data_IF_301915206693
#
_entry.id   IF_301915206693
#
_cell.length_a   1.000
_cell.length_b   1.000
_cell.length_c   1.000
_cell.angle_alpha   90.00
_cell.angle_beta   90.00
_cell.angle_gamma   90.00
#
_symmetry.space_group_name_H-M   'P 1'
#
loop_
_entity.id
_entity.type
_entity.pdbx_description
1 polymer ?
#
# COMPACT_ATOMS: atom_id res chain seq x y z
N UNK A 1 -11.08 -12.34 14.45
CA UNK A 1 -10.40 -13.13 14.11
C UNK A 1 -8.76 -13.12 14.80
N UNK A 2 -8.20 -14.47 15.31
CA UNK A 2 -6.72 -14.77 15.74
C UNK A 2 -6.04 -14.11 15.46
N UNK A 3 -4.85 -13.85 16.38
CA UNK A 3 -3.53 -12.61 15.85
C UNK A 3 -3.05 -13.61 15.30
N UNK A 4 -3.00 -14.69 15.26
CA UNK A 4 -1.91 -15.70 13.92
C UNK A 4 -2.35 -15.72 13.03
N UNK A 5 -4.13 -15.54 12.43
CA UNK A 5 -4.95 -15.53 11.56
C UNK A 5 -4.38 -13.88 10.59
N UNK A 6 -4.63 -12.79 11.55
CA UNK A 6 -4.11 -11.42 10.76
C UNK A 6 -2.65 -11.60 10.37
N UNK A 7 -1.87 -12.63 11.25
CA UNK A 7 -0.02 -12.32 10.79
C UNK A 7 -0.17 -13.33 9.47
N UNK A 8 -0.45 -14.26 9.94
CA UNK A 8 -0.45 -15.25 8.36
C UNK A 8 -0.98 -14.22 6.77
N UNK A 9 -2.27 -13.53 7.09
CA UNK A 9 -2.86 -12.71 6.11
C UNK A 9 -1.84 -11.54 5.51
N UNK A 10 -1.71 -11.30 6.37
CA UNK A 10 -0.21 -10.18 6.11
C UNK A 10 0.82 -10.42 5.30
N UNK A 11 1.72 -11.45 6.06
CA UNK A 11 2.56 -11.93 5.20
C UNK A 11 1.98 -12.67 3.73
N UNK A 12 0.69 -13.39 3.72
CA UNK A 12 0.82 -14.06 2.31
C UNK A 12 0.20 -12.84 1.16
N UNK A 13 -0.33 -11.67 1.73
CA UNK A 13 -0.54 -10.47 1.35
C UNK A 13 0.48 -9.65 0.49
N UNK A 14 1.75 -9.47 1.74
CA UNK A 14 2.82 -8.57 1.44
C UNK A 14 3.58 -9.65 0.32
N UNK A 15 3.91 -11.36 -0.01
CA UNK A 15 4.00 -11.92 -1.19
C UNK A 15 3.30 -11.98 -2.59
N UNK A 16 2.29 -11.70 -2.21
CA UNK A 16 1.10 -11.43 -3.23
C UNK A 16 1.40 -9.80 -3.83
N UNK A 17 1.91 -8.97 -3.14
CA UNK A 17 2.13 -7.37 -3.56
C UNK A 17 3.25 -7.95 -4.47
N UNK A 18 4.16 -8.45 -4.02
CA UNK A 18 5.30 -8.53 -4.64
C UNK A 18 4.76 -9.19 -6.57
N UNK A 19 4.69 -9.97 -6.41
CA UNK A 19 3.55 -11.27 -7.91
C UNK A 19 3.12 -9.80 -8.69
N UNK A 20 2.22 -9.04 -7.60
CA UNK A 20 1.42 -8.25 -8.14
C UNK A 20 2.15 -7.11 -9.01
N UNK A 21 3.07 -6.42 -8.60
CA UNK A 21 3.84 -5.30 -8.83
C UNK A 21 4.80 -5.93 -9.78
N UNK A 22 5.30 -6.88 -9.89
CA UNK A 22 5.93 -7.40 -11.29
C UNK A 22 5.25 -7.73 -12.20
N UNK A 23 3.67 -8.00 -12.25
CA UNK A 23 2.74 -8.33 -13.56
C UNK A 23 2.51 -6.67 -14.13
N UNK A 24 2.35 -5.85 -12.96
CA UNK A 24 2.66 -4.49 -13.86
C UNK A 24 3.37 -4.25 -14.35
N UNK A 25 4.29 -4.18 -13.91
CA UNK A 25 5.98 -3.70 -14.77
C UNK A 25 5.59 -4.49 -16.14
N UNK A 26 5.64 -5.79 -15.76
CA UNK A 26 5.16 -6.62 -17.39
C UNK A 26 4.18 -5.74 -18.53
N UNK A 27 3.07 -5.52 -17.93
CA UNK A 27 1.99 -4.98 -18.10
C UNK A 27 2.34 -3.81 -19.06
N UNK A 28 3.05 -2.72 -17.97
CA UNK A 28 3.60 -1.63 -18.73
C UNK A 28 4.37 -1.34 -19.89
N UNK A 29 5.46 -2.79 -19.47
CA UNK A 29 6.70 -2.90 -20.95
C UNK A 29 5.76 -3.13 -22.45
N UNK A 30 4.73 -4.11 -21.96
CA UNK A 30 3.58 -4.20 -23.55
C UNK A 30 2.54 -3.46 -23.55
N UNK A 31 2.76 -2.21 -23.19
CA UNK A 31 1.94 -1.46 -22.81
C UNK A 31 2.23 -0.12 -23.31
N UNK A 32 1.76 1.23 -24.05
CA UNK A 32 2.29 2.51 -24.33
C UNK A 32 2.68 3.42 -23.10
N UNK A 33 2.27 3.48 -21.93
CA UNK A 33 2.13 4.11 -20.61
C UNK A 33 1.58 3.19 -19.68
N UNK A 34 2.77 3.84 -18.96
CA UNK A 34 2.19 3.37 -17.04
C UNK A 34 0.74 3.31 -16.65
N UNK A 35 0.30 4.48 -17.48
CA UNK A 35 -1.13 4.87 -16.95
C UNK A 35 -2.26 3.69 -17.64
N UNK A 36 -2.00 2.79 -18.02
CA UNK A 36 -2.83 1.66 -18.83
C UNK A 36 -2.55 0.61 -17.59
N UNK A 37 -1.40 0.44 -17.04
CA UNK A 37 -1.38 -0.71 -16.07
C UNK A 37 -2.05 -0.39 -14.66
N UNK A 38 -1.97 0.96 -14.75
CA UNK A 38 -2.62 1.79 -13.38
C UNK A 38 -3.95 1.83 -13.75
N UNK A 39 -4.58 2.05 -14.48
CA UNK A 39 -5.94 1.69 -14.80
C UNK A 39 -6.76 0.29 -14.65
N UNK A 40 -5.67 -0.21 -15.34
CA UNK A 40 -6.13 -2.36 -15.46
C UNK A 40 -6.26 -2.73 -13.94
N UNK A 41 -5.37 -2.31 -12.76
CA UNK A 41 -5.22 -2.38 -11.71
C UNK A 41 -6.47 -2.14 -11.06
N UNK A 42 -7.17 -0.59 -11.21
CA UNK A 42 -7.89 0.19 -10.67
C UNK A 42 -9.28 -0.79 -11.00
N UNK A 43 -9.58 -1.11 -12.29
CA UNK A 43 -10.08 -1.56 -12.77
C UNK A 43 -11.01 -2.90 -12.75
N UNK A 44 -10.15 -3.91 -12.74
CA UNK A 44 -10.41 -5.04 -11.87
C UNK A 44 -10.56 -4.65 -10.25
N UNK A 45 -10.19 -3.85 -9.65
CA UNK A 45 -10.82 -3.83 -8.18
C UNK A 45 -12.23 -3.42 -8.17
N UNK A 46 -12.67 -2.28 -8.95
CA UNK A 46 -14.10 -2.18 -8.44
C UNK A 46 -14.52 -2.77 -9.44
N UNK A 47 -14.70 -3.90 -10.46
CA UNK A 47 -14.99 -4.66 -11.06
C UNK A 47 -15.94 -5.98 -10.10
N UNK A 48 -14.62 -6.47 -9.24
CA UNK A 48 -14.67 -7.14 -7.77
C UNK A 48 -15.54 -6.64 -6.73
N UNK A 49 -15.30 -5.36 -6.61
CA UNK A 49 -16.02 -4.72 -5.45
C UNK A 49 -17.66 -4.32 -5.38
N UNK A 50 -18.28 -3.76 -7.54
CA UNK A 50 -18.85 -3.32 -7.62
C UNK A 50 -19.96 -4.87 -7.43
N UNK A 51 -19.23 -5.86 -7.95
CA UNK A 51 -20.31 -7.29 -8.09
C UNK A 51 -20.17 -7.79 -6.37
N UNK A 52 -19.34 -7.50 -5.75
CA UNK A 52 -19.52 -7.87 -3.99
C UNK A 52 -20.53 -7.31 -3.48
N UNK A 53 -20.81 -5.76 -4.13
CA UNK A 53 -21.85 -5.07 -3.33
C UNK A 53 -22.65 -5.41 -3.93
N UNK A 54 -23.25 -5.41 -5.41
CA UNK A 54 -24.35 -6.16 -5.82
C UNK A 54 -24.88 -7.33 -5.47
N UNK A 55 -23.79 -8.47 -4.67
CA UNK A 55 -24.58 -9.50 -4.63
C UNK A 55 -24.80 -9.42 -3.02
N UNK A 56 -24.29 -8.73 -1.80
CA UNK A 56 -24.28 -8.64 -0.63
C UNK A 56 -25.95 -7.42 -0.29
N UNK A 57 -25.76 -6.78 -1.05
CA UNK A 57 -26.74 -5.38 -0.61
C UNK A 57 -27.43 -4.57 -1.94
N UNK A 58 -27.11 -5.19 -2.97
CA UNK A 58 -28.33 -5.33 -4.51
C UNK A 58 -27.95 -3.79 -4.35
N UNK A 59 -29.07 -3.24 -5.13
CA UNK A 59 -28.92 -2.16 -6.00
C UNK A 59 -29.12 -0.88 -4.57
N UNK A 60 -29.47 -1.12 -3.43
CA UNK A 60 -29.59 0.00 -2.23
C UNK A 60 -28.19 -0.19 -1.61
N UNK A 61 -27.37 -0.90 -1.87
CA UNK A 61 -25.71 -0.52 -2.10
C UNK A 61 -25.40 0.90 -2.45
N UNK A 62 -25.72 0.90 -3.57
CA UNK A 62 -25.59 2.11 -4.52
C UNK A 62 -25.57 3.66 -4.15
N UNK A 63 -26.98 3.30 -3.62
CA UNK A 63 -27.73 4.63 -2.69
C UNK A 63 -26.85 5.06 -1.20
N UNK A 64 -26.40 3.79 -0.94
CA UNK A 64 -26.04 3.93 0.20
C UNK A 64 -24.07 4.52 0.13
N UNK A 65 -23.67 4.30 -1.18
CA UNK A 65 -22.33 4.66 -1.46
C UNK A 65 -22.25 5.95 -1.62
N UNK A 66 -23.40 6.25 -2.66
CA UNK A 66 -23.37 8.10 -3.43
C UNK A 66 -23.69 8.84 -2.12
N UNK A 67 -24.49 8.38 -1.11
CA UNK A 67 -24.53 9.39 0.35
C UNK A 67 -23.16 9.38 0.97
N UNK A 68 -22.52 8.38 1.05
CA UNK A 68 -21.00 8.09 2.25
C UNK A 68 -20.11 8.91 0.87
N UNK A 69 -20.34 9.14 0.02
CA UNK A 69 -19.40 10.08 -0.76
C UNK A 69 -19.17 11.30 -0.44
N UNK A 70 -17.81 11.92 0.27
CA UNK A 70 -17.31 13.35 0.69
C UNK A 70 -16.20 13.62 0.22
N UNK A 71 -16.33 15.19 0.08
CA UNK A 71 -14.56 15.31 -0.58
C UNK A 71 -12.97 14.64 -0.06
N UNK A 72 -12.93 14.72 1.24
CA UNK A 72 -12.09 13.68 1.89
C UNK A 72 -12.25 12.04 1.29
N UNK A 73 -13.35 11.67 0.84
CA UNK A 73 -12.95 10.03 0.88
C UNK A 73 -12.06 9.82 -1.04
N UNK A 74 -11.96 11.44 -1.28
CA UNK A 74 -11.21 11.15 -2.59
C UNK A 74 -9.51 10.75 -2.76
N UNK A 75 -9.25 11.53 -1.07
CA UNK A 75 -7.69 11.39 -0.77
C UNK A 75 -7.17 10.23 -0.66
N UNK A 76 -7.81 9.48 -0.41
CA UNK A 76 -7.48 7.44 -0.11
C UNK A 76 -7.19 6.84 -1.70
N UNK A 77 -8.29 7.28 -2.37
CA UNK A 77 -7.71 6.78 -4.02
C UNK A 77 -6.71 8.11 -4.82
N UNK A 78 -6.86 9.26 -4.50
CA UNK A 78 -5.68 9.61 -5.12
C UNK A 78 -4.44 9.03 -4.60
N UNK A 79 -4.26 9.03 -3.39
CA UNK A 79 -2.87 7.91 -2.48
C UNK A 79 -2.52 7.26 -3.03
N UNK A 80 -3.96 6.24 -3.36
CA UNK A 80 -3.41 4.86 -3.39
C UNK A 80 -2.78 4.67 -5.19
N UNK A 81 -3.52 5.59 -5.99
CA UNK A 81 -3.06 5.43 -7.02
C UNK A 81 -1.52 6.48 -7.38
N UNK A 82 -1.02 7.30 -6.98
CA UNK A 82 0.08 7.42 -6.63
C UNK A 82 1.22 6.17 -5.89
N UNK A 83 0.67 5.55 -4.73
CA UNK A 83 1.17 4.19 -4.46
C UNK A 83 1.83 3.63 -5.32
N UNK A 84 0.50 3.19 -6.06
CA UNK A 84 0.85 2.40 -7.54
C UNK A 84 1.50 2.49 -8.75
N UNK A 85 1.51 3.99 -9.12
CA UNK A 85 3.03 4.79 -10.05
C UNK A 85 3.86 4.90 -9.26
N UNK A 86 4.49 5.48 -8.23
CA UNK A 86 5.56 4.84 -7.12
C UNK A 86 6.09 4.14 -7.74
N UNK A 87 5.35 2.61 -7.27
CA UNK A 87 5.63 1.33 -6.93
C UNK A 87 6.10 1.07 -8.72
N UNK A 88 5.55 0.94 -9.79
CA UNK A 88 5.85 0.65 -10.57
C UNK A 88 7.01 1.29 -11.42
N UNK A 89 7.42 2.68 -10.87
CA UNK A 89 8.80 3.36 -11.25
C UNK A 89 9.75 3.12 -10.61
N UNK A 90 9.10 2.83 -9.37
CA UNK A 90 10.01 2.23 -8.39
C UNK A 90 11.31 0.47 -9.33
N UNK A 91 10.16 -0.05 -9.96
CA UNK A 91 10.11 -1.66 -9.70
C UNK A 91 11.01 -1.39 -11.36
N UNK A 92 10.60 -0.44 -11.98
CA UNK A 92 11.52 -0.38 -13.32
C UNK A 92 12.77 0.16 -13.17
N UNK A 93 13.09 1.15 -12.31
CA UNK A 93 14.57 2.20 -11.93
C UNK A 93 15.43 1.87 -11.24
N UNK A 94 15.01 1.22 -9.63
CA UNK A 94 15.87 0.56 -8.96
C UNK A 94 15.39 -0.39 -8.23
N UNK A 95 14.19 -1.28 -9.44
CA UNK A 95 13.93 -2.71 -8.92
C UNK A 95 13.50 -2.95 -7.71
N UNK A 96 12.86 -4.07 -7.58
CA UNK A 96 12.27 -4.21 -6.63
C UNK A 96 12.71 -4.76 -5.32
N UNK A 97 13.80 -5.38 -4.94
CA UNK A 97 13.87 -4.99 -3.75
C UNK A 97 14.43 -3.63 -2.88
N UNK A 98 14.78 -2.68 -3.01
CA UNK A 98 15.34 -1.23 -3.23
C UNK A 98 13.92 -0.75 -2.77
N UNK A 99 12.91 -0.62 -3.92
CA UNK A 99 11.47 -0.33 -3.57
C UNK A 99 10.80 -0.53 -2.86
N UNK A 100 10.87 -1.77 -2.12
CA UNK A 100 9.99 -2.46 -1.39
C UNK A 100 10.24 -1.89 -0.03
N UNK A 101 11.91 -1.94 0.05
CA UNK A 101 12.84 -1.72 1.25
C UNK A 101 12.16 0.20 1.45
N UNK A 102 12.32 0.48 0.95
CA UNK A 102 11.79 1.98 0.41
C UNK A 102 10.35 2.38 1.16
N UNK A 103 9.83 2.15 0.62
CA UNK A 103 8.61 1.66 0.85
C UNK A 103 7.48 1.26 2.28
N UNK A 104 8.45 0.11 2.24
CA UNK A 104 8.04 -0.11 3.91
C UNK A 104 8.89 0.40 4.78
N UNK A 105 9.88 1.31 4.61
CA UNK A 105 10.58 2.28 6.00
C UNK A 105 9.88 3.51 6.10
N UNK A 106 9.55 4.07 4.86
CA UNK A 106 8.78 5.18 5.28
C UNK A 106 7.42 5.12 5.38
N UNK A 107 6.50 3.90 5.36
CA UNK A 107 5.44 3.78 5.80
C UNK A 107 5.39 3.66 7.07
N UNK A 108 6.67 2.53 7.85
CA UNK A 108 6.43 2.55 9.11
C UNK A 108 6.64 3.96 9.80
N UNK A 109 7.97 5.02 9.07
CA UNK A 109 8.04 6.25 9.88
C UNK A 109 6.76 7.23 9.50
N UNK A 110 6.14 6.67 8.87
CA UNK A 110 4.64 7.57 8.74
C UNK A 110 3.16 7.04 9.70
N UNK A 111 3.48 5.99 10.06
CA UNK A 111 2.87 5.09 11.18
C UNK A 111 2.95 5.84 12.57
N UNK A 112 4.79 6.36 12.45
CA UNK A 112 4.64 6.47 13.95
C UNK A 112 4.22 7.94 14.08
N UNK A 113 4.45 8.61 13.06
CA UNK A 113 4.47 10.15 13.56
C UNK A 113 3.03 10.21 13.30
N UNK A 114 2.01 9.24 13.15
CA UNK A 114 0.39 9.16 13.23
C UNK A 114 0.16 8.74 14.58
N UNK A 115 1.21 7.97 15.14
CA UNK A 115 0.73 7.53 16.10
C UNK A 115 1.07 8.70 17.07
N UNK A 116 2.23 9.27 17.23
CA UNK A 116 2.89 10.45 17.98
C UNK A 116 1.42 11.63 18.42
N UNK A 117 1.16 11.71 16.91
CA UNK A 117 0.28 12.92 16.88
C UNK A 117 -1.11 12.76 17.60
N UNK A 118 -1.84 11.22 17.34
CA UNK A 118 -2.55 10.93 17.92
C UNK A 118 -2.63 10.53 19.14
N UNK A 119 -1.76 9.88 20.03
CA UNK A 119 -1.59 9.48 21.46
C UNK A 119 -0.85 10.75 22.35
N UNK A 120 -2.39 11.26 22.96
CA UNK A 120 -2.06 12.38 23.48
C UNK A 120 -2.06 11.57 24.76
N UNK A 121 -0.97 11.15 25.09
CA UNK A 121 -0.23 10.04 26.67
C UNK A 121 0.12 8.76 26.61
N UNK A 122 0.55 8.51 25.47
CA UNK A 122 1.36 7.50 25.29
C UNK A 122 3.22 7.37 26.14
N UNK A 123 3.32 6.49 27.24
CA UNK A 123 4.46 6.93 27.48
C UNK A 123 5.89 6.49 26.48
N UNK A 124 6.68 7.26 26.49
CA UNK A 124 7.75 7.62 25.86
C UNK A 124 8.59 5.67 25.82
N UNK A 125 8.65 5.39 27.14
CA UNK A 125 9.36 3.87 27.24
C UNK A 125 8.28 2.77 26.44
N UNK A 126 7.12 3.29 25.85
CA UNK A 126 6.57 2.41 24.62
C UNK A 126 6.54 2.50 23.22
N UNK A 127 7.54 3.53 22.88
CA UNK A 127 7.77 4.53 21.70
C UNK A 127 9.20 3.61 21.86
N UNK A 128 9.94 3.34 22.57
CA UNK A 128 11.47 2.96 22.27
C UNK A 128 11.94 1.73 21.76
N UNK A 129 10.61 0.77 22.02
CA UNK A 129 10.99 -0.07 20.68
C UNK A 129 10.33 -0.18 19.36
N UNK A 130 9.34 0.34 18.90
CA UNK A 130 8.95 0.73 17.58
C UNK A 130 9.90 1.75 17.51
N UNK A 131 10.33 3.26 17.87
CA UNK A 131 11.61 3.38 17.00
C UNK A 131 12.70 2.95 16.75
N UNK A 132 13.53 2.39 18.12
CA UNK A 132 14.32 1.26 17.60
C UNK A 132 14.15 0.49 16.02
N UNK A 133 12.85 -0.16 16.62
CA UNK A 133 12.87 -1.02 14.79
C UNK A 133 12.59 0.16 14.14
N UNK A 134 11.96 1.05 13.80
CA UNK A 134 12.15 1.79 12.55
C UNK A 134 13.64 2.25 11.97
N UNK A 135 14.20 2.70 13.17
CA UNK A 135 15.74 3.28 12.80
C UNK A 135 16.71 1.91 11.89
N UNK A 136 15.96 0.42 12.46
CA UNK A 136 16.49 -0.80 11.91
C UNK A 136 16.20 -0.79 10.65
N UNK A 137 15.20 -0.39 10.47
CA UNK A 137 14.20 -0.96 9.00
C UNK A 137 14.68 0.54 7.90
N UNK A 138 14.96 1.43 8.25
CA UNK A 138 15.76 2.53 7.78
C UNK A 138 17.42 2.32 7.81
N UNK A 139 17.41 1.62 8.21
CA UNK A 139 19.13 1.35 8.21
C UNK A 139 18.90 0.35 6.96
N UNK A 140 18.07 -0.95 7.28
CA UNK A 140 18.09 -2.13 6.44
C UNK A 140 18.01 -1.34 4.62
N UNK A 141 16.45 -0.49 4.72
CA UNK A 141 16.27 -0.16 3.33
C UNK A 141 17.28 1.18 2.92
N UNK A 142 18.60 1.28 3.51
CA UNK A 142 19.48 1.91 2.77
C UNK A 142 20.62 0.89 2.11
N UNK A 143 20.89 -0.09 3.35
CA UNK A 143 21.76 -1.71 2.87
C UNK A 143 21.01 -1.84 1.63
N UNK A 144 20.39 -1.95 1.64
CA UNK A 144 19.50 -2.61 -0.05
C UNK A 144 19.52 -1.73 -1.23
N UNK A 145 19.06 -0.35 -0.59
CA UNK A 145 19.19 0.49 -2.01
C UNK A 145 20.48 1.10 -2.38
N UNK A 146 21.76 0.80 -1.44
CA UNK A 146 23.15 1.19 -1.28
C UNK A 146 23.48 -0.03 -2.61
N UNK A 147 23.04 -1.15 -2.64
CA UNK A 147 23.14 -2.64 -3.72
C UNK A 147 23.29 -1.98 -4.96
N UNK A 148 23.09 -0.87 -5.36
CA UNK A 148 23.04 -0.88 -6.74
C UNK A 148 23.71 0.51 -7.53
N UNK A 149 25.08 0.92 -6.68
CA UNK A 149 26.19 1.52 -7.26
C UNK A 149 27.34 0.32 -7.35
#
# INVERSE_FOLDING_TARGET
>A
MNASLTLACLVAAGVGLVVQNTLMVRITQSASTILIAMLLNSLVGIVIFVTMLLLRQGVAGFQELALSVKWWTLIPGLLGSFFVFASISGYQTVGAATTIAVLVASQLVGGLIMDLVRAHGVPVRALIGPVCGAVMLVVGAWLVARRQF
#
